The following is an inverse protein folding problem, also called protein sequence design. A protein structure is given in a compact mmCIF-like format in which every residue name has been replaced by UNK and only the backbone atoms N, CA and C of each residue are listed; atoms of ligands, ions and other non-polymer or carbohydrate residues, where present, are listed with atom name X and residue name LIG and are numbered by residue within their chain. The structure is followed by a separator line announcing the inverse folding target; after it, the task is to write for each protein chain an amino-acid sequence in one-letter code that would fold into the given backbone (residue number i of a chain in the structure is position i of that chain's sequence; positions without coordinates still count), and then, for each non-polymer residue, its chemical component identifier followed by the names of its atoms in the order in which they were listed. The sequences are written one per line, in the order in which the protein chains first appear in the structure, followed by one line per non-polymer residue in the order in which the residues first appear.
data_IF_480908362161
#
_entry.id   IF_480908362161
#
_cell.length_a   1.000
_cell.length_b   1.000
_cell.length_c   1.000
_cell.angle_alpha   90.00
_cell.angle_beta   90.00
_cell.angle_gamma   90.00
#
_symmetry.space_group_name_H-M   'P 1'
#
loop_
_entity.id
_entity.type
_entity.pdbx_description
1 polymer ?
#
# COMPACT_ATOMS: atom_id res chain seq x y z
N UNK A 1 -15.30 -9.02 6.42
CA UNK A 1 -14.55 -7.35 6.91
C UNK A 1 -14.65 -7.40 5.32
N UNK A 2 -15.06 -5.98 5.02
CA UNK A 2 -14.25 -4.91 3.89
C UNK A 2 -12.79 -4.62 4.11
N UNK A 3 -11.53 -5.26 2.55
CA UNK A 3 -10.57 -4.45 3.05
C UNK A 3 -10.57 -2.71 3.27
N UNK A 4 -9.10 -2.48 4.07
CA UNK A 4 -9.23 -0.53 4.35
C UNK A 4 -9.37 -0.37 2.39
N UNK A 5 -9.81 0.95 2.00
CA UNK A 5 -8.93 2.15 1.59
C UNK A 5 -7.87 1.78 1.39
N UNK A 6 -7.36 2.33 -0.08
CA UNK A 6 -6.07 2.61 -0.82
C UNK A 6 -5.24 4.03 0.07
N UNK A 7 -6.03 4.62 0.19
CA UNK A 7 -5.88 5.68 1.52
C UNK A 7 -5.47 5.53 2.46
N UNK A 8 -6.27 4.84 3.43
CA UNK A 8 -5.71 3.77 4.19
C UNK A 8 -4.61 3.32 4.73
N UNK A 9 -4.55 2.31 3.65
CA UNK A 9 -3.11 1.91 3.26
C UNK A 9 -2.03 2.64 3.25
N UNK A 10 -2.53 3.47 2.85
CA UNK A 10 -0.87 4.93 2.23
C UNK A 10 -0.69 5.89 3.44
N UNK A 11 -1.75 5.57 4.23
CA UNK A 11 -1.16 6.67 6.01
C UNK A 11 -0.67 5.34 6.56
N UNK A 12 -1.48 4.07 6.36
CA UNK A 12 -0.30 3.23 7.46
C UNK A 12 1.23 3.26 6.97
N UNK A 13 1.14 2.83 6.30
CA UNK A 13 2.79 2.74 5.45
C UNK A 13 3.79 3.82 5.73
N UNK A 14 2.67 5.32 5.88
CA UNK A 14 3.73 6.36 5.77
C UNK A 14 4.31 6.78 7.01
N UNK A 15 3.37 5.83 8.02
CA UNK A 15 3.00 6.22 10.00
C UNK A 15 4.19 5.07 10.28
N UNK A 16 4.32 4.53 9.23
CA UNK A 16 5.19 3.13 9.32
C UNK A 16 6.57 3.50 9.09
N UNK A 17 7.22 4.75 8.56
CA UNK A 17 7.95 5.40 8.19
C UNK A 17 8.42 4.64 6.07
N UNK A 18 7.27 4.40 5.53
CA UNK A 18 7.42 3.75 4.32
C UNK A 18 7.82 5.24 3.38
N UNK A 19 8.29 5.35 2.64
CA UNK A 19 8.87 6.39 1.55
C UNK A 19 8.16 6.03 0.40
N UNK A 20 7.17 6.88 -0.19
CA UNK A 20 7.37 6.50 -1.72
C UNK A 20 8.74 6.89 -2.28
N UNK A 21 8.91 5.93 -3.40
CA UNK A 21 9.76 5.07 -4.50
C UNK A 21 9.49 6.45 -5.77
N UNK A 22 7.96 5.69 -6.33
CA UNK A 22 7.96 6.02 -7.38
C UNK A 22 6.24 6.04 -7.46
N UNK A 23 5.84 6.71 -8.47
CA UNK A 23 4.12 6.96 -8.99
C UNK A 23 4.45 6.25 -10.69
N UNK A 24 3.59 5.53 -10.91
CA UNK A 24 3.57 5.84 -12.53
C UNK A 24 1.62 5.15 -12.53
N UNK A 25 0.79 5.97 -13.23
CA UNK A 25 -0.66 6.03 -12.80
C UNK A 25 -0.98 6.09 -11.40
N UNK A 26 -2.30 5.29 -11.25
CA UNK A 26 -2.74 4.86 -9.86
C UNK A 26 -1.58 4.11 -9.06
N UNK A 27 -0.53 3.39 -9.28
CA UNK A 27 0.40 2.24 -8.65
C UNK A 27 1.29 3.33 -8.29
N UNK A 28 1.19 3.40 -6.58
CA UNK A 28 2.54 4.12 -6.07
C UNK A 28 3.24 3.05 -5.61
N UNK A 29 4.32 2.82 -5.44
CA UNK A 29 5.48 2.22 -4.97
C UNK A 29 6.49 3.03 -3.73
N UNK A 30 6.01 2.12 -2.76
CA UNK A 30 6.87 2.61 -1.18
C UNK A 30 7.96 1.26 -1.05
N UNK A 31 8.78 2.01 -0.18
CA UNK A 31 10.29 2.11 -0.33
C UNK A 31 10.38 2.00 1.15
N UNK A 32 11.06 0.61 2.34
CA UNK A 32 11.85 0.87 3.78
C UNK A 32 12.51 -0.34 3.95
N UNK A 33 13.70 -0.20 4.16
CA UNK A 33 14.71 -0.86 4.79
C UNK A 33 15.09 -2.02 3.99
N UNK A 34 15.08 -1.96 2.14
CA UNK A 34 15.27 -2.89 1.35
C UNK A 34 13.89 -3.45 0.87
N UNK A 35 12.80 -3.40 1.42
CA UNK A 35 11.80 -3.99 1.34
C UNK A 35 10.64 -3.08 0.23
N UNK A 36 9.83 -3.41 -0.25
CA UNK A 36 9.17 -2.52 -1.68
C UNK A 36 7.30 -3.34 -1.28
N UNK A 37 7.12 -2.72 -1.53
CA UNK A 37 5.28 -2.46 -1.64
C UNK A 37 5.20 -1.77 -2.63
N UNK A 38 3.35 -2.41 -3.50
CA UNK A 38 3.42 -1.25 -4.59
C UNK A 38 1.63 -1.22 -4.18
N UNK A 39 1.15 0.23 -4.01
CA UNK A 39 -0.30 -0.09 -4.05
C UNK A 39 -0.68 0.26 -5.29
N UNK A 40 -1.52 -0.08 -5.74
CA UNK A 40 -2.24 -0.12 -6.94
C UNK A 40 -3.58 1.17 -6.27
N UNK A 41 -4.43 1.57 -7.34
CA UNK A 41 -6.01 2.13 -7.49
C UNK A 41 -6.16 3.14 -6.64
N UNK A 42 -6.96 4.35 -6.65
CA UNK A 42 -7.70 5.58 -6.34
C UNK A 42 -7.63 5.74 -4.60
N UNK A 43 -7.41 6.26 -4.15
CA UNK A 43 -7.25 7.03 -2.82
C UNK A 43 -8.68 6.43 -2.10
N UNK A 44 -9.98 6.92 -2.78
CA UNK A 44 -11.39 6.42 -2.07
C UNK A 44 -11.83 4.62 -2.41
N UNK A 45 -11.17 4.21 -3.32
CA UNK A 45 -11.28 2.54 -3.33
C UNK A 45 -10.77 1.39 -2.52
N UNK A 46 -12.00 0.89 -2.26
CA UNK A 46 -11.17 -1.07 -1.27
C UNK A 46 -10.38 -1.17 -1.90
N UNK A 47 -9.25 -2.01 -1.36
CA UNK A 47 -8.64 -2.63 -2.01
C UNK A 47 -9.43 -4.08 -2.03
N UNK A 48 -9.26 -4.96 -3.07
CA UNK A 48 -9.40 -6.27 -3.05
C UNK A 48 -8.63 -7.26 -1.94
N UNK A 49 -9.36 -7.95 -1.14
CA UNK A 49 -8.73 -8.94 -0.71
C UNK A 49 -7.70 -9.68 -0.74
N UNK A 50 -7.07 -9.99 -1.90
CA UNK A 50 -6.13 -10.57 -2.44
C UNK A 50 -4.94 -9.34 -2.61
N UNK A 51 -5.46 -8.25 -3.46
CA UNK A 51 -4.15 -6.95 -3.00
C UNK A 51 -3.61 -6.80 -1.71
N UNK A 52 -4.81 -6.62 -0.77
CA UNK A 52 -4.52 -6.03 0.83
C UNK A 52 -3.63 -7.31 1.43
N UNK A 53 -4.08 -8.54 1.14
CA UNK A 53 -3.36 -9.49 1.88
C UNK A 53 -1.56 -9.43 1.23
N UNK A 54 -1.67 -9.45 0.00
CA UNK A 54 -0.34 -9.16 -0.69
C UNK A 54 1.10 -7.96 0.16
N UNK A 55 -0.41 -6.91 0.28
CA UNK A 55 0.01 -5.96 0.89
C UNK A 55 0.64 -5.91 2.46
N UNK A 56 0.08 -6.63 3.18
CA UNK A 56 0.30 -6.89 5.09
C UNK A 56 1.72 -8.22 4.41
N UNK A 57 1.74 -9.15 3.50
CA UNK A 57 2.95 -10.00 3.37
C UNK A 57 4.21 -9.16 3.13
N UNK A 58 3.94 -8.34 2.13
CA UNK A 58 5.43 -7.48 1.79
C UNK A 58 5.55 -6.29 2.87
N UNK A 59 4.22 -5.72 3.75
CA UNK A 59 5.01 -4.89 4.39
C UNK A 59 5.36 -5.60 6.36
N UNK A 60 4.79 -6.46 5.89
CA UNK A 60 4.99 -7.42 7.68
C UNK A 60 3.89 -7.56 8.51
N UNK A 61 2.62 -7.23 8.08
CA UNK A 61 1.44 -7.12 8.65
C UNK A 61 0.39 -8.21 9.02
#
# INVERSE_FOLDING_TARGET
MQPPTVREVIRRLEAEGWVEARTRGDHRRYRKGGRRVTVAGKPSEHLDRGTYTSICKQAGW
#
